data_IF_244879569206
#
_entry.id   IF_244879569206
#
_cell.length_a   1.000
_cell.length_b   1.000
_cell.length_c   1.000
_cell.angle_alpha   90.00
_cell.angle_beta   90.00
_cell.angle_gamma   90.00
#
_symmetry.space_group_name_H-M   'P 1'
#
loop_
_entity.id
_entity.type
_entity.pdbx_description
1 polymer ?
#
# COMPACT_ATOMS: atom_id res chain seq x y z
N UNK A 1 -18.06 3.14 28.37
CA UNK A 1 -16.92 3.28 27.37
C UNK A 1 -15.46 2.29 27.97
N UNK A 2 -15.46 1.42 28.15
CA UNK A 2 -13.94 1.04 28.41
C UNK A 2 -12.58 1.18 28.18
N UNK A 3 -11.78 1.83 28.54
CA UNK A 3 -10.73 2.25 27.71
C UNK A 3 -9.87 1.06 27.75
N UNK A 4 -9.91 0.44 26.41
CA UNK A 4 -8.72 -0.89 25.88
C UNK A 4 -7.83 -0.70 26.56
N UNK A 5 -7.12 -1.60 27.42
CA UNK A 5 -5.73 -1.48 28.17
C UNK A 5 -4.89 -1.73 26.89
N UNK A 6 -3.66 -0.79 26.98
CA UNK A 6 -2.53 -0.89 25.82
C UNK A 6 -2.56 -2.47 26.09
N UNK A 7 -1.77 -2.80 24.55
CA UNK A 7 -1.20 -4.19 24.33
C UNK A 7 0.05 -4.40 25.22
N UNK A 8 0.43 -5.68 25.61
CA UNK A 8 1.17 -6.01 26.75
C UNK A 8 2.53 -6.29 25.96
N UNK A 9 2.32 -6.05 24.49
CA UNK A 9 4.09 -6.05 23.82
C UNK A 9 4.12 -4.56 23.61
N UNK A 10 3.49 -3.76 23.08
CA UNK A 10 3.57 -2.33 23.07
C UNK A 10 4.80 -1.50 23.78
N UNK A 11 5.76 -1.59 23.01
CA UNK A 11 7.21 -0.65 23.68
C UNK A 11 7.83 0.42 22.32
N UNK A 12 7.68 1.46 23.14
CA UNK A 12 8.26 2.20 22.13
C UNK A 12 7.54 2.85 20.94
N UNK A 13 6.17 2.62 20.29
CA UNK A 13 5.33 2.56 19.08
C UNK A 13 4.63 3.87 19.46
N UNK A 14 4.38 4.81 19.01
CA UNK A 14 3.80 5.95 19.39
C UNK A 14 2.47 5.59 18.69
N UNK A 15 1.51 6.66 19.13
CA UNK A 15 -0.12 6.13 18.48
C UNK A 15 -0.02 6.97 16.91
N UNK A 16 0.80 8.29 16.64
CA UNK A 16 1.24 8.97 15.20
C UNK A 16 1.44 7.34 14.51
N UNK A 17 2.81 6.87 14.91
CA UNK A 17 2.92 5.50 13.94
C UNK A 17 2.05 4.39 13.90
N UNK A 18 1.23 4.07 14.78
CA UNK A 18 0.61 3.30 14.32
C UNK A 18 -0.40 3.75 13.42
N UNK A 19 -0.88 5.07 13.64
CA UNK A 19 -2.18 5.57 12.81
C UNK A 19 -1.43 5.85 10.95
N UNK A 20 0.10 5.77 11.17
CA UNK A 20 0.65 6.14 9.83
C UNK A 20 0.93 4.80 9.53
N UNK A 21 1.22 3.88 9.91
CA UNK A 21 1.69 2.68 9.42
C UNK A 21 -0.02 2.10 8.90
N UNK A 22 -1.03 1.92 9.60
CA UNK A 22 -2.55 2.04 9.00
C UNK A 22 -2.92 2.86 7.57
N UNK A 23 -2.82 4.06 7.82
CA UNK A 23 -2.25 4.82 6.41
C UNK A 23 -1.64 3.72 5.02
N UNK A 24 -0.74 3.75 5.27
CA UNK A 24 0.29 2.81 4.52
C UNK A 24 -0.04 1.62 4.32
N UNK A 25 -0.49 0.46 4.75
CA UNK A 25 -1.45 -0.50 4.51
C UNK A 25 -2.56 0.27 3.49
N UNK A 26 -3.54 0.92 3.96
CA UNK A 26 -4.57 1.07 2.44
C UNK A 26 -3.70 1.48 1.56
N UNK A 27 -3.07 2.83 1.35
CA UNK A 27 -2.04 2.63 0.04
C UNK A 27 -1.67 1.43 -0.48
N UNK A 28 -1.00 0.42 -0.23
CA UNK A 28 -0.22 -0.57 -0.16
C UNK A 28 -2.01 -1.22 -1.06
N UNK A 29 -2.74 -1.34 -0.21
CA UNK A 29 -4.08 -2.14 -1.09
C UNK A 29 -4.43 -1.22 -1.95
N UNK A 30 -5.06 0.03 -2.21
CA UNK A 30 -4.87 0.86 -3.08
C UNK A 30 -3.92 0.29 -4.64
N UNK A 31 -2.53 0.75 -4.47
CA UNK A 31 -1.53 0.40 -5.37
C UNK A 31 -2.05 -1.47 -5.90
N UNK A 32 -1.92 -2.14 -5.09
CA UNK A 32 -2.34 -3.13 -5.57
C UNK A 32 -3.84 -3.33 -6.19
N UNK A 33 -5.07 -2.33 -5.90
CA UNK A 33 -6.22 -2.78 -6.84
C UNK A 33 -5.96 -1.82 -8.08
N UNK A 34 -4.82 -0.62 -8.24
CA UNK A 34 -4.42 -0.25 -9.56
C UNK A 34 -3.70 -1.03 -10.74
N UNK A 35 -3.02 -1.67 -9.86
CA UNK A 35 -2.40 -2.93 -10.34
C UNK A 35 -3.30 -3.94 -11.23
N UNK A 36 -3.87 -4.38 -10.34
CA UNK A 36 -5.29 -5.43 -10.86
C UNK A 36 -5.94 -4.76 -12.21
N UNK A 37 -6.30 -3.80 -11.88
CA UNK A 37 -6.87 -3.39 -13.01
C UNK A 37 -6.48 -2.72 -14.54
N UNK A 38 -4.82 -2.39 -14.32
CA UNK A 38 -4.32 -2.07 -15.31
C UNK A 38 -3.99 -3.91 -15.89
N UNK A 39 -3.72 -4.51 -15.18
CA UNK A 39 -3.33 -5.89 -15.54
C UNK A 39 -4.69 -6.74 -16.65
N UNK A 40 -5.59 -6.39 -15.82
CA UNK A 40 -6.66 -7.09 -17.02
C UNK A 40 -7.62 -5.84 -17.87
N UNK A 41 -7.02 -4.33 -18.27
CA UNK A 41 -7.10 -3.80 -19.53
C UNK A 41 -6.37 -4.07 -20.48
N UNK A 42 -4.64 -4.63 -20.09
CA UNK A 42 -4.12 -5.38 -20.62
C UNK A 42 -4.65 -6.78 -21.43
N UNK A 43 -5.61 -7.46 -20.74
CA UNK A 43 -5.93 -8.70 -21.45
C UNK A 43 -7.10 -8.82 -22.00
N UNK A 44 -7.93 -7.55 -22.11
CA UNK A 44 -8.86 -7.67 -23.02
C UNK A 44 -8.71 -7.95 -24.31
N UNK A 45 -9.43 -8.16 -25.48
CA UNK A 45 -9.38 -8.75 -26.46
C UNK A 45 -8.97 -7.69 -27.78
N UNK A 46 -9.33 -6.14 -27.39
CA UNK A 46 -8.84 -5.29 -27.82
C UNK A 46 -7.45 -4.50 -28.04
N UNK A 47 -7.18 -4.92 -26.90
CA UNK A 47 -5.77 -4.27 -26.28
C UNK A 47 -4.79 -5.60 -26.35
N UNK A 48 -4.94 -6.59 -25.68
CA UNK A 48 -4.41 -8.28 -25.98
C UNK A 48 -2.71 -8.57 -25.53
N UNK A 49 -2.06 -7.26 -24.72
CA UNK A 49 -1.14 -7.14 -24.72
C UNK A 49 -0.73 -8.00 -23.55
N UNK A 50 -0.68 -9.50 -23.27
CA UNK A 50 -0.72 -10.63 -22.60
C UNK A 50 0.81 -10.33 -21.71
N UNK A 51 1.83 -9.59 -22.06
CA UNK A 51 3.23 -9.54 -20.77
C UNK A 51 2.95 -8.44 -20.49
N UNK A 52 2.25 -7.49 -20.82
CA UNK A 52 1.92 -6.31 -20.05
C UNK A 52 0.74 -6.66 -19.01
N UNK A 53 -0.33 -7.55 -19.15
CA UNK A 53 -1.09 -7.90 -18.12
C UNK A 53 -0.82 -9.05 -17.09
N UNK A 54 0.41 -9.91 -17.62
CA UNK A 54 1.32 -10.85 -16.81
C UNK A 54 2.28 -9.57 -15.68
N UNK A 55 2.78 -8.64 -16.38
CA UNK A 55 3.57 -7.57 -15.86
C UNK A 55 2.75 -6.71 -14.07
N UNK A 56 1.22 -6.71 -14.46
CA UNK A 56 0.72 -5.74 -13.69
C UNK A 56 -0.03 -6.72 -13.04
N UNK A 57 -0.25 -7.82 -13.15
CA UNK A 57 -0.76 -9.13 -12.59
C UNK A 57 0.35 -9.25 -11.12
N UNK A 58 1.73 -9.47 -11.60
CA UNK A 58 2.57 -9.69 -10.93
C UNK A 58 2.98 -8.68 -9.73
N UNK A 59 2.73 -7.01 -10.19
CA UNK A 59 3.19 -5.99 -9.47
C UNK A 59 1.83 -6.31 -8.57
N UNK A 60 0.75 -6.39 -8.60
CA UNK A 60 -0.75 -6.34 -7.89
C UNK A 60 -0.68 -6.81 -6.68
N UNK A 61 -0.02 -8.21 -6.80
CA UNK A 61 0.34 -9.08 -5.87
C UNK A 61 1.55 -8.60 -5.23
N UNK A 62 2.62 -8.51 -5.68
CA UNK A 62 3.44 -7.61 -4.76
C UNK A 62 3.03 -6.88 -3.67
N UNK A 63 2.33 -5.48 -4.56
CA UNK A 63 1.50 -4.65 -3.84
C UNK A 63 1.19 -5.00 -2.14
N UNK A 64 0.21 -6.30 -2.60
CA UNK A 64 -0.62 -7.05 -1.34
C UNK A 64 0.39 -7.52 -0.75
N UNK A 65 1.30 -8.04 -1.23
CA UNK A 65 2.39 -8.85 -0.42
C UNK A 65 2.89 -7.27 0.59
N UNK A 66 3.55 -6.13 0.70
CA UNK A 66 3.74 -5.12 1.22
C UNK A 66 3.07 -4.79 2.08
N UNK A 67 1.30 -4.70 2.04
CA UNK A 67 0.19 -4.59 2.78
C UNK A 67 0.38 -5.40 3.65
N UNK A 68 0.31 -7.10 3.71
CA UNK A 68 -0.01 -7.82 4.39
C UNK A 68 1.36 -8.29 5.47
N UNK A 69 3.19 -7.62 5.13
CA UNK A 69 3.93 -7.22 6.06
C UNK A 69 3.95 -5.86 6.75
N UNK A 70 3.34 -5.01 6.49
CA UNK A 70 3.03 -3.77 6.74
C UNK A 70 2.41 -4.35 7.97
N UNK A 71 0.46 -5.45 7.85
CA UNK A 71 -0.32 -5.54 8.90
C UNK A 71 0.89 -6.52 9.92
N UNK A 72 1.42 -7.32 9.51
CA UNK A 72 1.93 -8.47 10.24
C UNK A 72 3.07 -7.12 10.92
N UNK A 73 3.63 -6.27 10.77
CA UNK A 73 4.31 -5.52 11.51
C UNK A 73 3.85 -4.76 12.77
N UNK A 74 2.24 -4.23 12.20
CA UNK A 74 1.74 -3.79 12.99
C UNK A 74 1.25 -4.52 14.30
N UNK A 75 0.92 -5.85 14.21
CA UNK A 75 0.62 -6.76 14.95
C UNK A 75 1.78 -7.10 16.26
N UNK A 76 2.83 -6.89 15.43
CA UNK A 76 4.39 -7.59 16.25
C UNK A 76 4.36 -6.30 17.16
N UNK A 77 4.20 -5.17 16.57
CA UNK A 77 4.51 -3.94 17.56
C UNK A 77 3.50 -3.49 18.58
N UNK A 78 2.33 -4.25 18.81
CA UNK A 78 0.98 -4.53 19.95
C UNK A 78 0.14 -3.39 19.50
N UNK A 79 0.10 -2.56 18.06
CA UNK A 79 -0.77 -1.58 16.94
C UNK A 79 -1.99 -2.65 17.04
N UNK A 80 -2.77 -2.15 16.57
CA UNK A 80 -4.47 -2.37 16.02
C UNK A 80 -4.32 -1.88 14.81
N UNK A 81 -4.64 -2.72 13.43
CA UNK A 81 -4.98 -2.55 12.53
C UNK A 81 -6.45 -2.25 12.06
N UNK A 82 -6.98 -0.96 11.22
CA UNK A 82 -7.98 -0.39 11.21
C UNK A 82 -8.09 -0.04 9.79
N UNK A 83 -8.71 -1.44 8.98
CA UNK A 83 -9.04 -1.60 7.65
C UNK A 83 -9.68 -0.27 7.04
N UNK A 84 -9.61 0.48 5.96
CA UNK A 84 -10.21 1.54 5.48
C UNK A 84 -10.80 0.99 3.97
N UNK A 85 -12.21 1.66 3.61
CA UNK A 85 -11.96 1.84 2.19
C UNK A 85 -11.48 1.74 1.23
N UNK A 86 -10.97 0.51 0.45
CA UNK A 86 -9.69 0.62 -0.79
C UNK A 86 -10.49 1.30 -1.99
N UNK A 87 -10.11 2.82 -1.99
CA UNK A 87 -10.76 3.58 -3.21
C UNK A 87 -10.59 2.61 -4.64
N UNK A 88 -11.58 3.00 -5.60
CA UNK A 88 -11.53 2.28 -6.82
C UNK A 88 -10.29 3.20 -7.37
N UNK A 89 -9.63 2.56 -8.40
CA UNK A 89 -8.66 3.47 -9.53
C UNK A 89 -9.58 4.59 -10.17
N UNK A 90 -8.54 6.16 -10.13
CA UNK A 90 -8.88 7.33 -10.70
C UNK A 90 -9.56 6.95 -12.25
N UNK A 91 -9.05 5.85 -12.50
CA UNK A 91 -9.27 5.88 -13.99
C UNK A 91 -9.76 3.94 -14.39
N UNK A 92 -10.62 3.82 -14.91
CA UNK A 92 -10.80 2.62 -16.22
C UNK A 92 -10.39 2.21 -16.88
N UNK A 93 -10.01 3.20 -17.92
CA UNK A 93 -9.14 3.08 -19.10
C UNK A 93 -7.90 3.71 -19.16
N UNK A 94 -6.94 2.70 -19.68
CA UNK A 94 -5.46 2.87 -19.36
C UNK A 94 -4.27 3.51 -21.14
N UNK A 95 -5.57 3.62 -21.85
CA UNK A 95 -5.12 4.25 -23.34
C UNK A 95 -3.95 3.41 -24.12
N UNK A 96 -3.18 3.36 -23.58
CA UNK A 96 -1.82 2.48 -24.15
C UNK A 96 -1.01 2.11 -23.26
N UNK A 97 0.27 1.71 -23.67
CA UNK A 97 1.61 0.62 -22.89
C UNK A 97 2.00 1.72 -21.91
N UNK A 98 2.45 3.05 -23.13
CA UNK A 98 3.29 3.73 -22.61
C UNK A 98 2.65 4.93 -21.07
N UNK A 99 1.38 5.27 -21.31
CA UNK A 99 0.56 5.97 -20.53
C UNK A 99 0.68 5.17 -19.17
N UNK A 100 0.12 3.76 -19.12
CA UNK A 100 0.07 3.19 -18.39
C UNK A 100 1.43 2.80 -17.24
N UNK A 101 2.68 2.92 -18.42
CA UNK A 101 3.77 2.87 -17.59
C UNK A 101 4.25 3.88 -16.86
N UNK A 102 3.68 5.63 -17.31
CA UNK A 102 3.65 6.82 -16.55
C UNK A 102 3.36 6.89 -15.30
N UNK A 103 1.92 6.23 -15.51
CA UNK A 103 1.16 6.13 -14.26
C UNK A 103 1.71 5.43 -13.24
N UNK A 104 1.94 4.28 -13.42
CA UNK A 104 2.57 2.99 -12.62
C UNK A 104 3.69 3.81 -12.20
N UNK A 105 4.62 4.49 -12.69
CA UNK A 105 5.70 5.29 -12.31
C UNK A 105 4.98 6.66 -11.37
N UNK A 106 4.20 7.38 -11.28
CA UNK A 106 3.53 8.09 -10.84
C UNK A 106 3.12 7.61 -9.21
N UNK A 107 2.60 6.30 -9.42
CA UNK A 107 1.88 5.48 -8.17
C UNK A 107 3.05 5.54 -7.64
N UNK A 108 4.21 4.79 -7.50
CA UNK A 108 5.44 4.38 -6.93
C UNK A 108 6.11 5.67 -6.63
N UNK A 109 5.81 6.26 -7.19
CA UNK A 109 6.82 8.11 -6.24
C UNK A 109 5.95 7.82 -5.38
N UNK A 110 4.57 8.10 -5.26
CA UNK A 110 3.47 8.38 -3.96
C UNK A 110 3.57 7.60 -3.05
N UNK A 111 3.90 6.30 -3.46
CA UNK A 111 4.23 5.09 -2.58
C UNK A 111 5.40 5.63 -1.62
N UNK A 112 6.51 5.25 -2.09
CA UNK A 112 7.98 6.12 -1.76
C UNK A 112 7.65 6.92 -1.23
N UNK A 113 6.82 8.28 -1.44
CA UNK A 113 6.72 9.38 -0.30
C UNK A 113 6.71 9.32 0.60
N UNK A 114 4.79 8.88 0.82
CA UNK A 114 4.77 7.83 1.80
C UNK A 114 5.82 7.44 3.11
N UNK A 115 6.48 6.22 2.36
CA UNK A 115 7.33 5.45 3.17
C UNK A 115 8.44 6.55 3.64
N UNK A 116 8.77 7.58 2.87
CA UNK A 116 9.86 8.76 3.24
C UNK A 116 9.31 9.56 5.00
N UNK A 117 7.95 10.02 4.57
CA UNK A 117 7.07 10.21 6.04
C UNK A 117 7.32 9.86 6.67
N UNK A 118 7.04 8.50 6.32
CA UNK A 118 6.99 7.43 7.54
C UNK A 118 8.39 7.45 8.32
N UNK A 119 9.28 6.89 7.58
CA UNK A 119 10.49 6.71 7.85
C UNK A 119 10.70 8.15 8.92
N UNK A 120 10.66 9.51 8.44
CA UNK A 120 10.60 10.70 9.04
C UNK A 120 9.87 10.53 10.88
N UNK A 121 8.71 10.38 10.69
CA UNK A 121 7.96 10.28 11.40
C UNK A 121 8.61 9.35 12.43
N UNK A 122 9.18 8.62 11.98
CA UNK A 122 9.58 7.34 13.10
C UNK A 122 11.09 7.58 13.97
N UNK A 123 11.98 8.47 13.25
CA UNK A 123 12.53 9.45 13.63
C UNK A 123 12.59 10.33 14.68
N UNK A 124 11.75 11.05 14.25
CA UNK A 124 10.71 11.80 15.06
C UNK A 124 10.23 11.84 16.46
N UNK A 125 9.91 10.15 16.20
CA UNK A 125 9.74 9.61 17.54
C UNK A 125 10.52 8.83 18.48
N UNK A 126 11.80 8.89 17.71
CA UNK A 126 13.06 7.86 18.19
C UNK A 126 12.48 6.10 18.11
N UNK A 127 12.05 5.81 16.90
CA UNK A 127 11.56 4.52 17.00
C UNK A 127 12.62 4.08 16.00
N UNK A 128 13.68 3.46 16.38
CA UNK A 128 14.67 2.88 15.49
C UNK A 128 14.39 1.27 15.02
N UNK A 129 13.86 1.23 15.24
CA UNK A 129 13.27 -0.57 14.66
C UNK A 129 12.25 -0.05 13.90
N UNK A 130 11.57 1.26 13.61
CA UNK A 130 10.56 1.42 12.53
C UNK A 130 11.52 2.23 11.27
#
# INVERSE_FOLDING_TARGET
MTTASASQVLQNYHQDLEAAINRQINLELYASCVYLSMSYYFDCDDVALKNFAKYFLHQSHEEREHAEKTMQLQNWRGGRIFLQDVKKPDRDDWENGQNTMEYALCLERSVNQSLLELHRLATEKSDPHL
#
